data_IF_457639238116
#
_entry.id   IF_457639238116
#
_cell.length_a   1.000
_cell.length_b   1.000
_cell.length_c   1.000
_cell.angle_alpha   90.00
_cell.angle_beta   90.00
_cell.angle_gamma   90.00
#
_symmetry.space_group_name_H-M   'P 1'
#
loop_
_entity.id
_entity.type
_entity.pdbx_description
1 polymer ?
#
# COMPACT_ATOMS: atom_id res chain seq x y z
N UNK A 1 31.48 -24.18 -32.20
CA UNK A 1 31.00 -25.02 -33.02
C UNK A 1 30.05 -25.59 -31.70
N UNK A 2 28.76 -25.60 -31.60
CA UNK A 2 27.81 -25.53 -32.65
C UNK A 2 26.87 -25.14 -32.47
N UNK A 3 25.88 -24.04 -33.11
CA UNK A 3 24.59 -23.66 -33.34
C UNK A 3 23.67 -24.37 -33.71
N UNK A 4 22.65 -24.94 -32.58
CA UNK A 4 21.20 -25.63 -33.32
C UNK A 4 20.09 -24.05 -33.82
N UNK A 5 20.35 -23.72 -35.31
CA UNK A 5 19.06 -23.46 -35.55
C UNK A 5 18.07 -24.08 -35.87
N UNK A 6 16.77 -23.04 -34.89
CA UNK A 6 15.20 -24.00 -34.73
C UNK A 6 14.69 -23.01 -35.70
N UNK A 7 13.99 -23.39 -36.82
CA UNK A 7 13.81 -23.08 -38.25
C UNK A 7 12.79 -22.87 -37.84
N UNK A 8 11.81 -21.69 -38.08
CA UNK A 8 10.06 -21.49 -37.81
C UNK A 8 9.85 -21.44 -39.25
N UNK A 9 8.47 -22.27 -39.17
CA UNK A 9 7.68 -22.66 -40.92
C UNK A 9 6.46 -22.46 -40.41
N UNK A 10 6.41 -20.83 -41.34
CA UNK A 10 5.15 -20.43 -41.39
C UNK A 10 4.44 -21.01 -42.58
N UNK A 11 2.89 -21.60 -42.35
CA UNK A 11 2.27 -21.46 -43.91
C UNK A 11 0.81 -21.10 -43.57
N UNK A 12 1.20 -20.06 -45.02
CA UNK A 12 -0.12 -19.06 -45.31
C UNK A 12 -0.73 -19.81 -46.34
N UNK A 13 -1.74 -20.57 -46.43
CA UNK A 13 -2.59 -20.23 -47.67
C UNK A 13 -3.97 -20.19 -47.69
N UNK A 14 -3.80 -18.92 -48.53
CA UNK A 14 -5.24 -18.13 -48.72
C UNK A 14 -5.50 -19.28 -50.00
N UNK A 15 -6.09 -19.95 -50.72
CA UNK A 15 -7.25 -20.11 -51.94
C UNK A 15 -8.29 -19.61 -51.78
N UNK A 16 -8.49 -18.62 -52.27
CA UNK A 16 -10.39 -18.43 -52.71
C UNK A 16 -10.65 -18.89 -54.12
N UNK A 17 -12.00 -20.04 -54.20
CA UNK A 17 -12.20 -19.82 -55.57
C UNK A 17 -13.66 -20.14 -55.48
N UNK A 18 -14.64 -19.33 -55.84
CA UNK A 18 -15.75 -19.03 -56.12
C UNK A 18 -16.82 -19.97 -57.02
N UNK A 19 -17.60 -20.42 -56.75
CA UNK A 19 -18.81 -21.12 -57.91
C UNK A 19 -19.92 -21.00 -57.54
N UNK A 20 -20.38 -20.73 -58.04
CA UNK A 20 -22.34 -19.91 -58.18
C UNK A 20 -22.81 -21.38 -58.46
N UNK A 21 -23.98 -21.57 -57.66
CA UNK A 21 -25.53 -22.21 -57.71
C UNK A 21 -26.29 -21.72 -57.08
N UNK A 22 -27.33 -20.80 -57.45
CA UNK A 22 -28.44 -20.19 -57.01
C UNK A 22 -29.11 -21.19 -56.11
N UNK A 23 -29.69 -21.40 -55.26
CA UNK A 23 -31.24 -22.06 -54.45
C UNK A 23 -31.41 -20.87 -53.70
N UNK A 24 -32.46 -19.85 -53.87
CA UNK A 24 -33.09 -18.66 -53.40
C UNK A 24 -34.13 -19.15 -52.47
N UNK A 25 -33.64 -19.70 -51.20
CA UNK A 25 -34.61 -19.84 -50.02
C UNK A 25 -34.64 -18.55 -49.38
N UNK A 26 -35.60 -17.93 -49.61
CA UNK A 26 -36.04 -17.16 -48.45
C UNK A 26 -35.53 -16.19 -47.26
N UNK A 27 -35.13 -15.15 -47.18
CA UNK A 27 -35.05 -14.46 -46.64
C UNK A 27 -35.83 -14.28 -45.17
N UNK A 28 -36.21 -15.54 -44.17
CA UNK A 28 -37.54 -15.58 -43.24
C UNK A 28 -37.02 -14.17 -42.77
N UNK A 29 -38.11 -13.26 -43.20
CA UNK A 29 -38.40 -11.62 -42.64
C UNK A 29 -39.61 -12.21 -41.22
N UNK A 30 -38.72 -12.36 -40.32
CA UNK A 30 -39.48 -12.33 -39.14
C UNK A 30 -38.20 -13.21 -38.33
N UNK A 31 -37.44 -12.82 -37.38
CA UNK A 31 -37.11 -12.71 -36.23
C UNK A 31 -37.78 -11.97 -35.04
N UNK A 32 -39.26 -13.02 -35.17
CA UNK A 32 -40.25 -12.95 -33.81
C UNK A 32 -39.17 -12.23 -32.93
N UNK A 33 -39.12 -10.53 -32.53
CA UNK A 33 -38.99 -10.04 -31.09
C UNK A 33 -40.53 -10.60 -30.18
N UNK A 34 -40.14 -11.69 -29.67
CA UNK A 34 -41.22 -11.95 -28.58
C UNK A 34 -40.30 -10.85 -27.77
N UNK A 35 -40.92 -9.62 -27.77
CA UNK A 35 -41.25 -8.65 -26.52
C UNK A 35 -41.50 -9.50 -25.35
N UNK A 36 -41.18 -10.19 -24.37
CA UNK A 36 -41.10 -10.40 -23.25
C UNK A 36 -40.73 -8.77 -22.47
N UNK A 37 -41.85 -7.92 -22.94
CA UNK A 37 -41.70 -6.94 -21.68
C UNK A 37 -43.08 -6.74 -21.06
N UNK A 38 -42.16 -7.22 -19.71
CA UNK A 38 -42.87 -7.15 -18.23
C UNK A 38 -43.97 -6.17 -18.21
N UNK A 39 -44.29 -5.44 -18.49
CA UNK A 39 -45.49 -4.50 -19.15
C UNK A 39 -46.44 -5.48 -19.88
N UNK A 40 -46.29 -6.55 -20.81
CA UNK A 40 -47.69 -7.60 -20.95
C UNK A 40 -47.60 -8.62 -20.60
N UNK A 41 -47.35 -8.79 -19.78
CA UNK A 41 -47.27 -10.06 -18.93
C UNK A 41 -48.79 -10.07 -17.53
N UNK A 42 -49.11 -11.03 -17.43
CA UNK A 42 -50.15 -11.50 -16.63
C UNK A 42 -49.50 -11.00 -15.06
N UNK A 43 -49.87 -10.83 -14.01
CA UNK A 43 -49.52 -10.41 -12.81
C UNK A 43 -48.67 -11.45 -12.13
N UNK A 44 -49.07 -12.68 -11.92
CA UNK A 44 -48.08 -14.17 -11.90
C UNK A 44 -46.77 -14.24 -12.80
N UNK A 45 -47.00 -14.12 -14.26
CA UNK A 45 -46.31 -14.46 -15.53
C UNK A 45 -44.95 -13.41 -15.42
N UNK A 46 -45.20 -11.97 -14.83
CA UNK A 46 -44.27 -11.40 -14.67
C UNK A 46 -43.22 -11.10 -13.21
N UNK A 47 -44.08 -11.70 -12.10
CA UNK A 47 -43.33 -11.99 -10.83
C UNK A 47 -42.12 -13.10 -11.36
N UNK A 48 -42.69 -14.32 -12.48
CA UNK A 48 -41.74 -15.56 -12.45
C UNK A 48 -40.83 -14.91 -13.41
N UNK A 49 -40.94 -14.12 -14.33
CA UNK A 49 -40.13 -13.35 -15.38
C UNK A 49 -38.98 -12.58 -14.45
N UNK A 50 -39.49 -12.07 -13.46
CA UNK A 50 -39.08 -10.77 -12.69
C UNK A 50 -37.78 -11.49 -11.67
N UNK A 51 -38.30 -12.66 -11.04
CA UNK A 51 -37.52 -13.28 -10.58
C UNK A 51 -36.66 -14.46 -11.39
N UNK A 52 -36.58 -14.79 -12.72
CA UNK A 52 -35.71 -14.91 -13.84
C UNK A 52 -34.94 -13.88 -13.64
N UNK A 53 -34.63 -13.06 -14.41
CA UNK A 53 -34.27 -11.73 -14.60
C UNK A 53 -33.29 -11.19 -13.17
N UNK A 54 -33.82 -11.36 -11.82
CA UNK A 54 -32.47 -11.30 -10.69
C UNK A 54 -31.90 -12.13 -10.61
N UNK A 55 -31.98 -13.53 -11.36
CA UNK A 55 -31.14 -14.29 -11.20
C UNK A 55 -30.06 -14.58 -12.24
N UNK A 56 -30.35 -13.66 -13.44
CA UNK A 56 -29.56 -13.73 -14.59
C UNK A 56 -28.51 -12.72 -14.15
N UNK A 57 -28.96 -11.89 -13.71
CA UNK A 57 -28.02 -10.50 -13.29
C UNK A 57 -26.70 -10.80 -12.54
N UNK A 58 -24.91 -10.34 -13.03
CA UNK A 58 -23.81 -10.93 -12.54
C UNK A 58 -23.96 -10.00 -11.00
N UNK A 59 -24.38 -9.43 -10.71
CA UNK A 59 -24.74 -8.69 -9.24
C UNK A 59 -25.26 -9.41 -8.26
N UNK A 60 -26.10 -10.83 -8.58
CA UNK A 60 -26.85 -11.32 -7.60
C UNK A 60 -26.14 -12.70 -7.01
N UNK A 61 -24.95 -12.83 -7.91
CA UNK A 61 -24.27 -13.82 -7.21
C UNK A 61 -22.84 -12.96 -6.25
N UNK A 62 -22.69 -11.91 -6.52
CA UNK A 62 -21.50 -11.11 -5.71
C UNK A 62 -22.00 -11.56 -4.34
N UNK A 63 -20.60 -12.02 -3.05
CA UNK A 63 -20.70 -11.70 -1.74
C UNK A 63 -20.87 -10.18 -1.91
N UNK A 64 -20.34 -9.18 -2.45
CA UNK A 64 -20.03 -7.73 -1.87
C UNK A 64 -20.65 -6.90 -3.62
N UNK A 65 -21.15 -5.82 -3.24
CA UNK A 65 -21.44 -4.82 -3.75
C UNK A 65 -20.40 -3.64 -4.19
N UNK A 66 -20.66 -2.93 -5.61
CA UNK A 66 -19.46 -2.60 -5.98
C UNK A 66 -19.01 -1.49 -5.22
N UNK A 67 -19.88 -1.10 -4.40
CA UNK A 67 -19.29 -0.24 -3.31
C UNK A 67 -18.84 -0.91 -1.43
N UNK A 68 -18.17 -1.85 -1.65
CA UNK A 68 -17.81 -2.41 -0.70
C UNK A 68 -18.43 -3.10 0.12
N UNK A 69 -19.72 -3.14 0.35
CA UNK A 69 -20.66 -3.50 1.11
C UNK A 69 -21.22 -5.06 0.71
N UNK A 70 -21.59 -5.83 2.08
CA UNK A 70 -22.19 -7.23 1.68
C UNK A 70 -23.90 -7.06 0.70
N UNK A 71 -23.71 -7.56 0.43
CA UNK A 71 -25.82 -7.84 -0.14
C UNK A 71 -26.17 -8.96 0.38
N UNK A 72 -25.84 -9.35 1.52
CA UNK A 72 -26.40 -10.52 1.89
C UNK A 72 -27.23 -9.77 3.12
N UNK A 73 -28.19 -9.37 3.59
CA UNK A 73 -28.87 -9.27 4.50
C UNK A 73 -28.50 -9.83 5.95
N UNK A 74 -28.09 -9.45 6.91
CA UNK A 74 -27.54 -9.44 8.19
C UNK A 74 -26.60 -10.39 8.35
N UNK A 75 -25.67 -10.52 7.46
CA UNK A 75 -24.15 -10.81 7.46
C UNK A 75 -23.50 -9.43 8.15
N UNK A 76 -23.02 -10.05 9.53
CA UNK A 76 -21.99 -9.05 9.92
C UNK A 76 -20.65 -9.44 9.59
N UNK A 77 -20.63 -7.93 8.85
CA UNK A 77 -18.87 -7.74 8.58
C UNK A 77 -18.04 -7.95 9.12
N UNK A 78 -17.04 -8.81 9.75
CA UNK A 78 -15.86 -8.30 10.91
C UNK A 78 -15.11 -7.76 9.89
N UNK A 79 -14.86 -6.50 11.00
CA UNK A 79 -13.87 -5.55 10.41
C UNK A 79 -12.60 -6.67 10.76
N UNK A 80 -11.46 -6.31 9.69
CA UNK A 80 -10.01 -7.10 9.41
C UNK A 80 -9.54 -6.40 10.86
N UNK A 81 -9.09 -6.56 11.39
CA UNK A 81 -8.54 -6.08 12.61
C UNK A 81 -6.87 -5.40 12.08
N UNK A 82 -6.76 -4.43 12.37
CA UNK A 82 -5.74 -3.73 11.74
C UNK A 82 -4.23 -4.06 12.90
N UNK A 83 -2.97 -4.43 12.27
CA UNK A 83 -2.29 -5.13 12.96
C UNK A 83 -1.63 -4.07 14.07
N UNK A 84 -1.61 -4.54 15.51
CA UNK A 84 -1.90 -3.77 16.23
C UNK A 84 -0.10 -3.27 16.36
N UNK A 85 0.20 -2.42 15.97
CA UNK A 85 1.54 -1.91 16.18
C UNK A 85 2.10 -1.49 17.91
N UNK A 86 3.77 -1.97 18.27
CA UNK A 86 3.75 -1.85 19.36
C UNK A 86 3.73 -0.36 20.19
N UNK A 87 3.24 -0.37 21.11
CA UNK A 87 2.62 0.64 21.77
C UNK A 87 4.24 1.25 22.57
N UNK A 88 4.97 0.37 22.65
CA UNK A 88 6.27 0.36 23.46
C UNK A 88 7.16 0.92 22.45
N UNK A 89 7.49 0.74 21.11
CA UNK A 89 8.33 1.62 20.34
C UNK A 89 7.92 2.80 19.62
N UNK A 90 6.68 3.06 19.94
CA UNK A 90 6.01 4.42 19.54
C UNK A 90 6.25 5.64 20.28
N UNK A 91 5.56 5.07 21.91
CA UNK A 91 6.32 5.53 23.59
C UNK A 91 8.00 5.91 23.49
N UNK A 92 8.66 4.72 23.37
CA UNK A 92 10.24 5.06 23.12
C UNK A 92 10.85 6.42 22.44
N UNK A 93 9.93 6.34 21.09
CA UNK A 93 10.87 6.94 20.38
C UNK A 93 10.01 8.59 20.21
N UNK A 94 8.50 8.51 21.08
CA UNK A 94 7.84 10.14 21.90
C UNK A 94 8.62 10.61 22.57
N UNK A 95 9.92 9.86 23.78
CA UNK A 95 10.47 10.22 25.07
C UNK A 95 12.14 10.95 24.41
N UNK A 96 12.44 10.50 23.48
CA UNK A 96 13.95 11.32 22.65
C UNK A 96 13.91 12.40 23.03
N UNK A 97 15.00 13.24 23.37
CA UNK A 97 14.78 14.56 23.65
C UNK A 97 15.80 14.78 22.27
N UNK A 98 15.94 15.41 21.39
CA UNK A 98 16.40 15.50 20.18
C UNK A 98 17.02 17.15 20.56
N UNK A 99 17.84 17.54 20.62
CA UNK A 99 18.63 18.40 20.81
C UNK A 99 19.25 19.05 20.21
N UNK A 100 19.71 18.84 18.45
CA UNK A 100 19.36 19.67 17.61
C UNK A 100 19.15 18.70 16.66
N UNK A 101 19.00 19.20 15.13
CA UNK A 101 19.01 18.38 13.72
C UNK A 101 19.96 19.09 12.78
N UNK A 102 21.01 18.84 11.96
CA UNK A 102 21.62 19.21 10.65
C UNK A 102 20.80 18.54 9.82
N UNK A 103 19.95 18.61 8.88
CA UNK A 103 19.95 18.16 7.87
C UNK A 103 20.21 18.33 6.36
N UNK A 104 20.92 19.21 6.65
CA UNK A 104 22.24 19.18 5.28
C UNK A 104 23.23 18.30 5.59
N UNK A 105 23.74 17.59 6.43
CA UNK A 105 24.79 16.71 6.49
C UNK A 105 23.99 15.13 6.99
N UNK A 106 22.10 15.16 6.94
CA UNK A 106 22.10 13.93 7.04
C UNK A 106 22.12 13.51 8.64
N UNK A 107 22.02 14.56 9.38
CA UNK A 107 22.69 13.89 10.88
C UNK A 107 21.88 14.95 12.06
N UNK A 108 21.18 14.43 13.13
CA UNK A 108 21.04 14.75 14.42
C UNK A 108 21.75 14.69 15.67
N UNK A 109 21.24 15.27 16.83
CA UNK A 109 22.05 14.78 18.09
C UNK A 109 21.07 15.01 19.14
N UNK A 110 21.34 14.04 20.38
CA UNK A 110 20.42 13.74 21.41
C UNK A 110 21.44 14.03 22.66
N UNK A 111 21.52 14.67 23.36
CA UNK A 111 22.17 15.46 24.28
C UNK A 111 23.49 16.32 23.85
N UNK A 112 24.54 15.28 24.07
CA UNK A 112 25.57 15.38 23.48
C UNK A 112 26.46 14.73 22.79
N UNK A 113 25.15 13.81 22.02
CA UNK A 113 26.07 12.52 20.54
C UNK A 113 25.26 12.85 19.73
N UNK A 114 25.91 12.81 18.68
CA UNK A 114 25.71 12.77 17.19
C UNK A 114 25.32 11.16 16.40
N UNK A 115 24.19 11.41 15.73
CA UNK A 115 23.71 10.12 15.19
C UNK A 115 23.41 10.76 13.45
N UNK A 116 23.74 9.80 12.46
CA UNK A 116 23.54 10.17 11.22
C UNK A 116 22.41 8.92 10.54
N UNK A 117 21.62 9.20 9.26
CA UNK A 117 21.48 8.51 8.53
C UNK A 117 21.98 7.26 8.46
N UNK A 118 21.12 6.06 8.54
CA UNK A 118 21.81 4.45 8.30
C UNK A 118 22.13 4.11 9.38
N UNK A 119 22.51 4.61 10.61
CA UNK A 119 23.00 4.60 11.76
C UNK A 119 22.28 3.83 12.53
N UNK A 120 22.59 2.71 13.45
CA UNK A 120 21.71 1.98 14.12
C UNK A 120 21.93 2.71 15.90
N UNK A 121 20.89 2.87 16.26
CA UNK A 121 20.99 3.59 17.87
C UNK A 121 20.29 2.83 18.32
N UNK A 122 21.49 1.56 19.64
CA UNK A 122 20.75 1.02 20.64
C UNK A 122 19.70 1.85 21.83
N UNK A 123 18.76 1.88 22.16
CA UNK A 123 18.22 2.05 22.99
C UNK A 123 17.57 1.94 24.28
N UNK A 124 17.50 2.09 25.30
CA UNK A 124 17.06 1.05 26.20
C UNK A 124 15.25 1.48 26.79
N UNK A 125 14.24 0.92 27.28
CA UNK A 125 13.01 1.77 27.16
C UNK A 125 12.62 0.17 27.57
N UNK A 126 11.86 0.58 29.02
CA UNK A 126 11.70 -0.16 30.65
C UNK A 126 12.17 -1.29 30.17
N UNK A 127 13.44 -1.65 30.19
CA UNK A 127 14.08 -2.78 30.72
C UNK A 127 14.63 -3.38 29.28
N UNK A 128 13.57 -3.08 28.05
CA UNK A 128 14.28 -3.67 26.76
C UNK A 128 15.02 -2.99 25.95
N UNK A 129 16.01 -3.51 25.53
CA UNK A 129 16.63 -2.78 24.18
C UNK A 129 16.30 -2.76 22.98
N UNK A 130 15.91 -1.67 22.22
CA UNK A 130 15.22 -1.57 20.81
C UNK A 130 16.20 -1.01 20.13
N UNK A 131 16.44 -1.93 19.25
CA UNK A 131 17.44 -1.51 18.30
C UNK A 131 16.73 -0.97 17.06
N UNK A 132 17.65 0.98 16.99
CA UNK A 132 16.32 1.31 16.21
C UNK A 132 17.57 2.22 14.87
N UNK A 133 17.00 2.05 13.70
CA UNK A 133 17.42 2.31 12.52
C UNK A 133 17.17 3.61 11.89
N UNK A 134 17.92 4.36 12.10
CA UNK A 134 17.27 6.03 11.54
C UNK A 134 17.11 5.96 10.07
N UNK A 135 15.96 6.41 9.49
CA UNK A 135 15.42 6.32 7.68
C UNK A 135 16.10 7.21 7.19
N UNK A 136 15.35 8.57 8.04
CA UNK A 136 15.46 10.19 7.28
C UNK A 136 15.60 10.74 8.47
N UNK A 137 16.49 11.87 8.34
CA UNK A 137 16.06 12.98 8.85
C UNK A 137 15.59 13.99 8.15
N UNK A 138 15.18 15.01 8.71
CA UNK A 138 14.16 15.79 8.15
C UNK A 138 14.46 17.23 8.74
N UNK A 139 14.45 18.41 8.55
CA UNK A 139 14.08 19.55 9.54
C UNK A 139 13.11 19.44 10.58
N UNK A 140 11.71 18.98 9.98
CA UNK A 140 10.56 18.93 10.84
C UNK A 140 10.46 17.73 10.96
N UNK A 141 11.23 16.37 11.12
CA UNK A 141 11.12 15.30 11.67
C UNK A 141 12.02 14.27 10.72
N UNK A 142 12.26 13.16 12.06
CA UNK A 142 13.01 11.64 11.55
C UNK A 142 12.32 11.03 11.47
N UNK A 143 12.36 9.63 10.48
CA UNK A 143 11.67 8.92 10.55
C UNK A 143 12.85 7.44 11.39
N UNK A 144 12.21 6.77 12.24
CA UNK A 144 12.71 5.41 12.98
C UNK A 144 12.33 4.32 12.47
N UNK A 145 13.26 3.38 12.26
CA UNK A 145 13.02 1.59 11.48
C UNK A 145 12.93 0.90 13.19
N UNK A 146 12.44 -0.37 13.74
CA UNK A 146 12.93 -0.78 14.63
C UNK A 146 13.37 -1.96 13.67
N UNK A 147 14.75 -2.35 13.78
CA UNK A 147 15.35 -3.67 12.87
C UNK A 147 15.36 -4.68 13.64
N UNK A 148 14.40 -5.31 14.41
CA UNK A 148 13.86 -6.40 15.35
C UNK A 148 12.61 -6.24 14.37
N UNK A 149 11.93 -5.70 14.47
CA UNK A 149 10.00 -5.71 14.49
C UNK A 149 9.52 -5.56 12.95
N UNK A 150 10.88 -4.31 12.13
CA UNK A 150 10.34 -3.68 11.37
C UNK A 150 9.42 -2.49 11.05
N UNK A 151 9.13 -2.25 12.68
CA UNK A 151 7.88 -1.11 12.40
C UNK A 151 8.41 0.09 11.99
N UNK A 152 7.72 1.41 11.57
CA UNK A 152 8.45 2.77 11.37
C UNK A 152 6.98 3.59 12.35
N UNK A 153 8.14 4.46 12.56
CA UNK A 153 7.55 5.91 13.75
C UNK A 153 8.29 7.07 12.74
N UNK A 154 7.35 7.52 12.54
CA UNK A 154 8.12 9.38 12.61
C UNK A 154 7.61 10.01 13.77
N UNK A 155 9.11 10.73 14.08
CA UNK A 155 9.20 11.85 15.30
C UNK A 155 8.54 13.30 14.56
N UNK A 156 7.45 14.17 14.56
CA UNK A 156 7.57 15.37 14.00
C UNK A 156 8.04 16.26 15.26
N UNK A 157 9.29 16.98 14.95
CA UNK A 157 9.72 18.16 15.72
C UNK A 157 8.86 19.33 15.94
N UNK A 158 7.78 19.47 16.76
CA UNK A 158 7.07 20.69 16.99
C UNK A 158 7.44 21.86 17.16
N UNK A 159 8.77 21.72 18.15
CA UNK A 159 9.94 22.79 18.44
C UNK A 159 11.06 22.46 17.68
N UNK A 160 11.45 23.70 17.40
CA UNK A 160 13.00 23.40 16.83
C UNK A 160 14.08 23.52 18.23
N UNK A 161 14.69 22.67 18.07
CA UNK A 161 15.65 22.63 19.11
C UNK A 161 16.54 23.11 19.17
N UNK A 162 17.18 23.83 20.29
CA UNK A 162 18.63 24.71 20.66
C UNK A 162 19.42 25.26 19.86
N UNK A 163 19.52 25.90 18.92
CA UNK A 163 20.63 25.91 17.50
C UNK A 163 20.16 26.08 16.50
N UNK A 164 18.48 25.41 15.89
CA UNK A 164 18.17 25.35 14.86
C UNK A 164 17.38 27.18 14.49
N UNK A 165 18.41 27.51 13.54
CA UNK A 165 17.33 28.69 12.94
C UNK A 165 16.63 27.95 11.57
N UNK A 166 16.00 28.90 11.25
CA UNK A 166 15.01 28.26 10.07
C UNK A 166 16.07 28.48 8.80
N UNK A 167 17.18 29.18 8.61
CA UNK A 167 18.27 29.01 7.84
C UNK A 167 18.77 28.06 8.00
N UNK A 168 19.43 27.29 7.29
CA UNK A 168 19.29 25.66 6.63
C UNK A 168 21.60 25.73 6.86
N UNK A 169 21.75 26.39 8.16
CA UNK A 169 23.22 26.66 7.88
C UNK A 169 23.12 26.44 9.69
N UNK A 170 23.81 25.53 10.33
CA UNK A 170 24.05 25.05 11.76
C UNK A 170 25.81 25.20 11.67
N UNK A 171 26.41 26.01 12.10
CA UNK A 171 27.85 25.91 12.10
C UNK A 171 28.41 25.02 13.42
N UNK A 172 27.75 24.54 13.94
CA UNK A 172 28.40 24.15 15.26
C UNK A 172 27.03 23.89 16.39
N UNK A 173 26.99 22.81 17.12
CA UNK A 173 26.11 23.08 18.44
C UNK A 173 27.34 22.99 19.62
N UNK A 174 27.32 24.29 20.22
CA UNK A 174 27.92 23.80 21.59
C UNK A 174 28.14 22.51 22.59
N UNK A 175 28.92 22.49 22.76
CA UNK A 175 28.77 20.77 23.89
C UNK A 175 28.77 19.56 22.93
N UNK A 176 28.63 19.75 21.86
CA UNK A 176 28.13 18.36 21.29
C UNK A 176 29.61 17.47 20.58
N UNK A 177 30.09 16.53 20.72
CA UNK A 177 30.94 15.43 20.08
C UNK A 177 30.62 14.77 19.18
N UNK A 178 31.35 15.04 18.00
CA UNK A 178 30.93 14.48 16.85
C UNK A 178 31.29 12.84 17.34
N UNK A 179 30.37 11.93 16.71
CA UNK A 179 29.99 10.48 17.11
C UNK A 179 31.64 10.09 15.68
N UNK A 180 32.43 9.92 16.52
CA UNK A 180 33.51 8.78 16.46
C UNK A 180 33.16 7.60 16.10
N UNK A 181 33.50 6.52 14.49
CA UNK A 181 32.24 5.33 14.45
C UNK A 181 33.31 4.53 15.37
N UNK A 182 32.34 4.14 16.77
CA UNK A 182 32.66 2.77 17.38
C UNK A 182 32.32 2.53 18.61
N UNK A 183 31.63 1.83 18.81
CA UNK A 183 31.07 1.07 19.95
C UNK A 183 30.61 2.20 21.26
N UNK A 184 29.12 2.65 20.99
CA UNK A 184 28.57 3.25 22.17
C UNK A 184 27.93 2.86 23.06
N UNK A 185 27.93 2.76 24.35
CA UNK A 185 26.75 2.43 25.41
C UNK A 185 25.55 2.61 24.94
N UNK A 186 24.38 2.19 25.28
CA UNK A 186 22.99 2.39 25.02
C UNK A 186 22.60 3.39 25.77
N UNK A 187 21.57 4.47 25.30
CA UNK A 187 21.07 5.31 25.86
C UNK A 187 20.16 5.44 26.45
N UNK A 188 19.84 5.61 27.53
CA UNK A 188 18.68 5.28 28.64
C UNK A 188 17.64 6.17 28.49
N UNK A 189 16.80 5.92 27.87
CA UNK A 189 15.42 6.99 27.70
C UNK A 189 14.36 6.86 29.19
N UNK A 190 14.85 7.79 30.01
CA UNK A 190 13.80 8.07 30.90
C UNK A 190 12.63 8.57 30.73
#
# INVERSE_FOLDING_TARGET
MDRKIITVLTAVVMSASVTSAEETKAVDEKADFKAHDAKFLDEEAREKWLAEMRTKLPIARRVTGPFGFSQTPGVVVKRKETPKRSDAFLKAIGKLQITAVMPSDDKFAIGSREFTEGEVLPMEFNGTVLNVEIVAVRINSILFKNTDTGELVKKAMNELPAGLSRSNRIESVPGVTPASKGKSAPFVVQ
#
